data_IF_248887729832
#
_entry.id   IF_248887729832
#
_cell.length_a   1.000
_cell.length_b   1.000
_cell.length_c   1.000
_cell.angle_alpha   90.00
_cell.angle_beta   90.00
_cell.angle_gamma   90.00
#
_symmetry.space_group_name_H-M   'P 1'
#
loop_
_entity.id
_entity.type
_entity.pdbx_description
1 polymer ?
#
# COMPACT_ATOMS: atom_id res chain seq x y z
N UNK A 1 -18.54 -3.41 7.27
CA UNK A 1 -17.92 -2.99 5.66
C UNK A 1 -16.31 -2.53 5.33
N UNK A 2 -15.65 -3.25 4.79
CA UNK A 2 -14.03 -3.14 4.88
C UNK A 2 -13.02 -1.62 4.01
N UNK A 3 -13.48 -0.82 5.08
CA UNK A 3 -13.44 1.08 4.33
C UNK A 3 -12.47 1.64 5.40
N UNK A 4 -11.60 0.94 6.27
CA UNK A 4 -10.63 0.99 7.06
C UNK A 4 -9.13 1.10 7.01
N UNK A 5 -8.83 0.28 5.50
CA UNK A 5 -7.64 -0.19 5.27
C UNK A 5 -6.66 1.03 5.61
N UNK A 6 -5.36 0.60 5.95
CA UNK A 6 -3.81 1.19 6.22
C UNK A 6 -3.49 1.91 5.03
N UNK A 7 -2.57 3.08 4.94
CA UNK A 7 -1.33 2.85 4.21
C UNK A 7 -0.50 2.06 4.27
N UNK A 8 0.28 1.71 3.47
CA UNK A 8 1.42 0.52 3.37
C UNK A 8 2.70 1.63 4.73
N UNK A 9 2.75 0.34 5.41
CA UNK A 9 3.65 0.47 6.74
C UNK A 9 3.02 1.18 7.68
N UNK A 10 1.67 1.29 8.20
CA UNK A 10 1.12 2.21 9.14
C UNK A 10 -0.05 1.05 10.02
N UNK A 11 0.19 -0.03 9.36
CA UNK A 11 -0.57 -1.24 9.64
C UNK A 11 0.22 -2.19 10.24
N UNK A 12 -0.10 -3.38 10.43
CA UNK A 12 1.16 -4.49 11.50
C UNK A 12 1.67 -5.34 10.05
N UNK A 13 1.22 -5.44 8.60
CA UNK A 13 1.70 -6.46 8.11
C UNK A 13 3.15 -6.22 7.10
N UNK A 14 3.53 -7.25 7.41
CA UNK A 14 5.12 -7.41 6.99
C UNK A 14 4.78 -7.41 4.78
N UNK A 15 4.77 -6.97 4.38
CA UNK A 15 4.58 -6.46 3.06
C UNK A 15 5.77 -6.97 2.32
N UNK A 16 7.18 -6.73 3.12
CA UNK A 16 8.50 -6.65 2.44
C UNK A 16 8.44 -8.72 2.29
N UNK A 17 8.18 -8.91 3.40
CA UNK A 17 8.43 -10.19 3.14
C UNK A 17 7.83 -11.27 1.98
N UNK A 18 6.08 -11.06 2.34
CA UNK A 18 5.44 -11.18 1.41
C UNK A 18 5.28 -11.09 0.10
N UNK A 19 5.80 -10.10 -0.66
CA UNK A 19 6.51 -9.40 -1.63
C UNK A 19 7.37 -9.95 -2.19
N UNK A 20 8.45 -10.61 -1.50
CA UNK A 20 9.96 -11.35 -1.60
C UNK A 20 9.50 -12.82 -2.10
N UNK A 21 8.24 -13.15 -1.30
CA UNK A 21 8.19 -14.77 -1.21
C UNK A 21 7.13 -14.74 -3.01
N UNK A 22 6.59 -13.98 -3.15
CA UNK A 22 5.56 -13.78 -4.46
C UNK A 22 6.89 -13.61 -6.04
N UNK A 23 7.75 -12.60 -5.74
CA UNK A 23 8.79 -12.32 -6.55
C UNK A 23 9.76 -13.65 -6.60
N UNK A 24 10.03 -14.47 -5.68
CA UNK A 24 10.55 -15.52 -5.54
C UNK A 24 9.76 -16.60 -6.37
N UNK A 25 8.59 -16.76 -6.79
CA UNK A 25 8.02 -17.34 -7.53
C UNK A 25 8.03 -16.91 -9.38
N UNK A 26 8.52 -16.29 -9.51
CA UNK A 26 8.95 -15.56 -10.69
C UNK A 26 7.78 -14.57 -11.02
N UNK A 27 7.36 -14.46 -10.45
CA UNK A 27 6.63 -12.62 -10.61
C UNK A 27 7.49 -11.65 -10.57
N UNK A 28 7.20 -10.55 -11.72
CA UNK A 28 7.65 -9.46 -11.88
C UNK A 28 6.88 -8.06 -12.89
N UNK A 29 5.82 -8.77 -12.14
CA UNK A 29 4.86 -7.20 -12.34
C UNK A 29 4.81 -5.94 -11.72
N UNK A 30 3.58 -5.49 -11.43
CA UNK A 30 3.86 -3.84 -11.01
C UNK A 30 2.93 -4.45 -9.52
N UNK A 31 3.34 -3.67 -8.75
CA UNK A 31 2.23 -3.65 -6.91
C UNK A 31 1.39 -2.36 -7.34
N UNK A 32 0.02 -3.47 -7.15
CA UNK A 32 -1.21 -2.05 -6.69
C UNK A 32 -1.34 -1.91 -5.42
N UNK A 33 -1.55 -0.60 -5.04
CA UNK A 33 -2.09 -0.34 -3.95
C UNK A 33 -3.83 0.06 -4.16
N UNK A 34 -4.51 -1.00 -3.09
CA UNK A 34 -5.62 -0.60 -2.80
C UNK A 34 -5.55 -0.49 -1.86
N UNK A 35 -6.76 0.90 -1.10
CA UNK A 35 -7.08 1.34 -0.10
C UNK A 35 -8.17 1.89 0.12
N UNK A 36 -9.43 1.07 0.64
CA UNK A 36 -10.78 2.00 1.05
C UNK A 36 -10.28 2.51 2.36
N UNK A 37 -10.52 3.98 2.97
CA UNK A 37 -10.20 4.38 4.01
C UNK A 37 -11.35 5.58 3.92
N UNK A 38 -12.76 5.36 4.35
CA UNK A 38 -13.86 6.76 4.05
C UNK A 38 -13.52 6.96 4.99
N UNK A 39 -12.92 7.36 5.95
CA UNK A 39 -12.91 8.45 7.33
C UNK A 39 -11.18 9.06 7.85
N UNK A 40 -10.26 8.92 6.36
CA UNK A 40 -9.47 9.27 6.34
C UNK A 40 -8.77 9.25 5.09
N UNK A 41 -8.38 8.02 4.05
CA UNK A 41 -7.41 8.63 2.57
C UNK A 41 -8.54 9.29 1.86
N UNK A 42 -9.33 9.12 1.57
CA UNK A 42 -10.51 9.90 1.11
C UNK A 42 -10.82 10.62 0.94
N UNK A 43 -10.86 11.72 2.33
CA UNK A 43 -10.93 12.45 2.55
C UNK A 43 -9.70 13.59 2.42
N UNK A 44 -8.51 13.25 2.37
CA UNK A 44 -7.38 14.06 1.59
C UNK A 44 -7.36 14.17 0.30
N UNK A 45 -6.55 15.26 0.33
CA UNK A 45 -5.65 16.08 -1.73
C UNK A 45 -5.40 14.45 -2.36
N UNK A 46 -6.10 13.95 -3.27
CA UNK A 46 -5.28 12.78 -4.11
C UNK A 46 -4.33 12.84 -4.60
N UNK A 47 -3.85 13.99 -5.12
CA UNK A 47 -2.19 14.54 -4.95
C UNK A 47 -1.51 14.24 -3.92
N UNK A 48 -1.77 14.65 -2.98
CA UNK A 48 -0.93 14.03 -1.89
C UNK A 48 -0.50 12.52 -1.07
N UNK A 49 -2.11 12.00 -1.65
CA UNK A 49 -2.45 11.04 -1.40
C UNK A 49 -1.17 9.86 -2.37
N UNK A 50 -1.51 10.17 -4.03
CA UNK A 50 -0.35 9.90 -4.78
C UNK A 50 0.78 9.58 -4.58
N UNK A 51 1.43 10.94 -3.93
CA UNK A 51 2.59 11.16 -3.76
C UNK A 51 2.70 10.51 -2.75
N UNK A 52 2.19 9.98 -1.08
CA UNK A 52 2.53 9.19 0.11
C UNK A 52 2.51 7.50 -0.56
N UNK A 53 1.12 7.24 -1.20
CA UNK A 53 1.61 6.01 -1.98
C UNK A 53 2.82 5.50 -2.53
N UNK A 54 3.30 6.21 -3.56
CA UNK A 54 4.74 6.08 -3.94
C UNK A 54 5.86 6.33 -2.83
N UNK A 55 5.63 7.29 -1.88
CA UNK A 55 6.91 6.96 -1.20
C UNK A 55 6.66 5.85 0.02
N UNK A 56 5.75 5.62 0.41
CA UNK A 56 5.46 4.48 0.86
C UNK A 56 5.64 3.02 0.31
N UNK A 57 5.42 2.84 -0.66
CA UNK A 57 5.66 1.42 -2.00
C UNK A 57 7.71 1.61 -2.08
N UNK A 58 8.20 2.81 -1.90
CA UNK A 58 9.85 2.82 -2.08
C UNK A 58 10.05 2.53 -0.32
N UNK A 59 9.53 2.61 0.57
CA UNK A 59 9.87 2.82 1.91
C UNK A 59 9.62 1.24 2.69
N UNK A 60 8.16 0.83 2.47
CA UNK A 60 7.53 -0.65 3.01
C UNK A 60 7.55 -1.77 1.80
N UNK A 61 7.36 -1.25 0.61
CA UNK A 61 7.38 -2.64 -0.54
C UNK A 61 8.76 -3.29 -0.52
#
# INVERSE_FOLDING_TARGET
MLLDRGMMGDGVIDIRSHRQAIEALGYTGLHEVEIFSSNNWWQRDPDEVLAICKQRHREFG
#
